data_IF_522960885591
#
_entry.id   IF_522960885591
#
_cell.length_a   1.000
_cell.length_b   1.000
_cell.length_c   1.000
_cell.angle_alpha   90.00
_cell.angle_beta   90.00
_cell.angle_gamma   90.00
#
_symmetry.space_group_name_H-M   'P 1'
#
loop_
_entity.id
_entity.type
_entity.pdbx_description
1 polymer ?
#
# COMPACT_ATOMS: atom_id res chain seq x y z
N UNK A 1 -8.87 -6.02 14.40
CA UNK A 1 -7.98 -4.90 13.43
C UNK A 1 -8.90 -3.80 12.87
N UNK A 2 -9.29 -4.35 11.55
CA UNK A 2 -10.95 -3.44 10.99
C UNK A 2 -11.38 -2.76 11.72
N UNK A 3 -12.09 -3.19 12.90
CA UNK A 3 -12.97 -2.63 13.65
C UNK A 3 -12.37 -0.95 14.71
N UNK A 4 -11.18 -1.33 15.23
CA UNK A 4 -10.36 -0.29 15.74
C UNK A 4 -10.15 0.60 14.73
N UNK A 5 -9.31 0.51 13.70
CA UNK A 5 -9.06 1.45 12.52
C UNK A 5 -10.33 2.46 11.97
N UNK A 6 -11.37 1.45 12.16
CA UNK A 6 -12.86 2.29 12.02
C UNK A 6 -13.47 3.45 12.98
N UNK A 7 -13.10 3.16 14.58
CA UNK A 7 -13.24 3.80 15.22
C UNK A 7 -12.34 5.31 15.19
N UNK A 8 -10.68 5.21 15.06
CA UNK A 8 -10.39 6.17 15.05
C UNK A 8 -10.34 7.08 13.85
N UNK A 9 -10.92 6.22 12.68
CA UNK A 9 -10.87 7.85 11.76
C UNK A 9 -12.39 8.16 12.07
N UNK A 10 -13.38 7.44 12.24
CA UNK A 10 -14.67 8.15 12.45
C UNK A 10 -14.36 8.82 13.89
N UNK A 11 -13.55 9.05 14.23
CA UNK A 11 -13.41 9.95 15.74
C UNK A 11 -12.29 10.84 15.34
N UNK A 12 -11.95 10.90 14.34
CA UNK A 12 -10.74 12.10 14.01
C UNK A 12 -11.71 13.54 13.84
N UNK A 13 -11.26 14.70 15.07
CA UNK A 13 -12.12 15.85 14.17
C UNK A 13 -10.62 16.50 13.43
N UNK A 14 -10.34 16.59 13.17
CA UNK A 14 -9.50 16.90 12.04
C UNK A 14 -8.89 16.03 10.88
N UNK A 15 -8.97 16.85 9.49
CA UNK A 15 -7.91 15.86 8.41
C UNK A 15 -6.53 15.78 8.30
N UNK A 16 -6.04 16.62 9.21
CA UNK A 16 -4.70 16.72 9.60
C UNK A 16 -4.01 15.60 10.17
N UNK A 17 -5.21 14.96 11.24
CA UNK A 17 -4.89 13.93 12.28
C UNK A 17 -5.33 12.41 11.35
N UNK A 18 -6.07 12.68 10.53
CA UNK A 18 -6.08 11.23 9.51
C UNK A 18 -5.20 11.62 8.34
N UNK A 19 -4.10 12.32 8.03
CA UNK A 19 -2.70 12.28 7.60
C UNK A 19 -1.53 11.30 8.56
N UNK A 20 -2.13 11.71 9.73
CA UNK A 20 -0.83 10.82 10.46
C UNK A 20 -1.49 9.50 11.16
N UNK A 21 -2.59 9.19 11.29
CA UNK A 21 -3.12 8.22 11.53
C UNK A 21 -3.02 6.81 10.75
N UNK A 22 -3.85 7.50 9.10
CA UNK A 22 -3.55 6.47 8.30
C UNK A 22 -2.35 5.75 7.94
N UNK A 23 -1.29 6.41 7.64
CA UNK A 23 -0.30 5.64 7.79
C UNK A 23 0.35 4.56 8.83
N UNK A 24 0.09 5.08 10.37
CA UNK A 24 0.23 4.44 11.47
C UNK A 24 -0.47 3.08 11.41
N UNK A 25 -1.75 2.97 10.44
CA UNK A 25 -2.93 1.76 10.93
C UNK A 25 -2.45 1.09 9.54
N UNK A 26 -1.82 1.36 8.51
CA UNK A 26 -1.84 1.26 7.20
C UNK A 26 -0.38 0.40 6.97
N UNK A 27 0.68 0.88 7.52
CA UNK A 27 2.38 0.66 7.64
C UNK A 27 2.08 -1.07 8.16
N UNK A 28 2.00 -1.52 9.14
CA UNK A 28 1.91 -2.59 9.63
C UNK A 28 1.17 -3.74 9.12
N UNK A 29 0.04 -3.22 8.62
CA UNK A 29 -1.40 -4.34 7.67
C UNK A 29 -0.28 -4.61 6.48
N UNK A 30 0.69 -3.64 5.90
CA UNK A 30 1.18 -3.97 4.62
C UNK A 30 1.96 -4.27 5.06
N UNK A 31 3.12 -4.21 6.08
CA UNK A 31 4.18 -4.79 6.62
C UNK A 31 4.09 -6.56 6.42
N UNK A 32 2.81 -6.76 7.52
CA UNK A 32 2.09 -8.12 6.99
C UNK A 32 2.02 -9.22 6.05
N UNK A 33 1.28 -8.57 5.01
CA UNK A 33 0.92 -8.54 3.80
C UNK A 33 1.97 -8.97 3.01
N UNK A 34 3.33 -8.02 2.44
CA UNK A 34 4.21 -8.00 2.53
C UNK A 34 4.85 -9.17 2.80
N UNK A 35 5.32 -9.48 3.87
CA UNK A 35 5.99 -10.73 4.74
C UNK A 35 5.16 -12.12 4.06
N UNK A 36 3.71 -12.07 4.01
CA UNK A 36 3.19 -12.88 3.44
C UNK A 36 3.47 -13.69 2.18
N UNK A 37 3.46 -12.41 1.26
CA UNK A 37 3.92 -12.91 0.02
C UNK A 37 5.21 -13.09 -0.05
N UNK A 38 6.26 -12.98 0.68
CA UNK A 38 7.47 -13.25 0.60
C UNK A 38 7.97 -14.25 1.07
N UNK A 39 7.00 -14.88 2.46
CA UNK A 39 7.49 -16.07 3.11
C UNK A 39 6.43 -17.28 1.60
N UNK A 40 5.18 -17.01 1.27
CA UNK A 40 4.83 -17.73 -0.17
C UNK A 40 5.77 -17.99 -1.22
N UNK A 41 6.84 -16.50 -1.69
CA UNK A 41 7.44 -16.90 -2.61
C UNK A 41 8.52 -18.09 -2.40
N UNK A 42 8.88 -17.66 -1.19
CA UNK A 42 10.21 -18.81 -0.17
C UNK A 42 9.99 -20.14 -0.61
N UNK A 43 8.38 -20.39 0.08
CA UNK A 43 7.96 -21.58 0.25
C UNK A 43 7.46 -22.02 -0.94
N UNK A 44 7.37 -21.64 -1.88
CA UNK A 44 6.96 -22.03 -3.65
C UNK A 44 5.54 -22.13 -3.27
N UNK A 45 4.30 -21.43 -2.36
CA UNK A 45 3.19 -21.58 -2.38
C UNK A 45 2.32 -20.95 -3.20
N UNK A 46 1.07 -21.04 -3.75
CA UNK A 46 0.47 -19.56 -4.18
C UNK A 46 0.66 -20.18 -6.01
N UNK A 47 0.94 -20.74 -6.76
CA UNK A 47 1.43 -20.90 -7.98
C UNK A 47 0.25 -20.31 -9.35
N UNK A 48 -1.40 -20.12 -8.56
CA UNK A 48 -1.88 -19.37 -9.32
C UNK A 48 -1.70 -17.75 -9.33
N UNK A 49 -0.39 -17.35 -8.43
CA UNK A 49 -0.14 -15.95 -8.55
C UNK A 49 0.69 -16.11 -8.68
N UNK A 50 1.47 -14.55 -8.75
CA UNK A 50 3.08 -14.33 -9.33
C UNK A 50 3.71 -13.90 -8.03
N UNK A 51 3.95 -14.50 -6.57
CA UNK A 51 4.45 -13.86 -5.26
C UNK A 51 5.27 -13.20 -5.29
N UNK A 52 6.39 -13.24 -6.41
CA UNK A 52 7.55 -12.34 -6.28
C UNK A 52 7.28 -11.14 -6.61
N UNK A 53 6.11 -10.99 -7.59
CA UNK A 53 5.37 -9.53 -8.56
C UNK A 53 4.93 -8.62 -7.01
N UNK A 54 3.88 -9.73 -6.47
CA UNK A 54 2.99 -9.03 -5.21
C UNK A 54 3.68 -8.84 -4.38
N UNK A 55 4.73 -9.31 -4.12
CA UNK A 55 5.61 -8.65 -2.59
C UNK A 55 6.74 -7.78 -3.05
N UNK A 56 7.23 -7.29 -4.41
CA UNK A 56 7.56 -6.17 -4.91
C UNK A 56 6.02 -5.11 -4.98
N UNK A 57 5.25 -5.16 -5.80
CA UNK A 57 4.18 -4.36 -5.73
C UNK A 57 3.46 -4.02 -4.03
N UNK A 58 3.58 -4.63 -3.52
CA UNK A 58 3.02 -4.29 -1.86
C UNK A 58 4.38 -3.49 -1.12
N UNK A 59 5.69 -4.39 -1.51
CA UNK A 59 6.73 -2.68 -1.05
C UNK A 59 6.49 -1.79 -1.28
N UNK A 60 6.49 -1.63 -2.97
CA UNK A 60 6.52 -0.23 -2.98
C UNK A 60 5.42 0.51 -2.77
N UNK A 61 4.36 -0.32 -2.74
CA UNK A 61 2.96 0.64 -2.31
C UNK A 61 3.32 0.79 -0.03
N UNK A 62 4.13 0.25 0.33
CA UNK A 62 4.29 0.52 1.89
C UNK A 62 5.34 2.07 1.14
N UNK A 63 6.57 2.21 0.54
CA UNK A 63 7.07 3.02 0.43
C UNK A 63 6.58 4.05 0.14
N UNK A 64 5.81 4.21 -0.89
CA UNK A 64 4.63 5.20 -0.95
C UNK A 64 3.83 5.66 0.13
N UNK A 65 3.37 4.97 0.84
CA UNK A 65 2.96 5.55 1.93
C UNK A 65 3.76 5.79 2.96
N UNK A 66 4.57 5.47 3.49
CA UNK A 66 5.37 6.28 4.27
C UNK A 66 6.31 7.81 3.57
N UNK A 67 6.57 7.82 2.28
CA UNK A 67 6.79 8.83 1.44
C UNK A 67 6.01 10.05 1.50
N UNK A 68 4.51 9.42 1.71
CA UNK A 68 3.45 10.14 1.54
C UNK A 68 3.42 11.05 2.49
N UNK A 69 3.84 11.31 3.89
CA UNK A 69 3.79 12.34 4.46
C UNK A 69 5.02 13.01 4.30
N UNK A 70 5.94 12.57 4.39
CA UNK A 70 7.39 13.01 3.80
C UNK A 70 7.48 14.18 2.38
N UNK A 71 6.28 13.52 1.49
CA UNK A 71 6.20 14.57 0.18
C UNK A 71 5.14 15.70 0.63
N UNK A 72 4.01 15.22 1.45
CA UNK A 72 3.40 16.65 1.98
C UNK A 72 3.82 17.45 2.54
N UNK A 73 4.71 17.32 3.52
CA UNK A 73 5.67 18.08 4.40
C UNK A 73 6.30 19.00 4.04
N UNK A 74 7.07 18.54 2.46
CA UNK A 74 8.12 19.29 1.70
C UNK A 74 7.07 20.33 0.69
N UNK A 75 5.98 19.64 0.22
CA UNK A 75 5.39 20.46 -0.97
C UNK A 75 4.04 21.18 -0.59
N UNK A 76 3.68 21.31 0.62
CA UNK A 76 2.39 21.61 1.33
C UNK A 76 0.96 20.79 0.70
N UNK A 77 -0.35 21.08 1.14
CA UNK A 77 -1.44 20.54 0.70
C UNK A 77 -2.07 21.30 -1.08
N UNK A 78 -0.89 21.53 -2.12
CA UNK A 78 -0.85 21.52 -3.30
C UNK A 78 -1.25 20.60 -4.12
N UNK A 79 -2.29 20.99 -5.28
CA UNK A 79 -2.79 19.91 -6.37
C UNK A 79 -1.75 19.38 -7.01
N UNK A 80 -0.35 19.87 -6.76
CA UNK A 80 0.64 19.09 -7.61
C UNK A 80 0.89 17.90 -6.61
N UNK A 81 0.60 17.51 -5.29
CA UNK A 81 1.32 16.50 -4.29
C UNK A 81 0.35 15.44 -4.35
N UNK A 82 -1.29 15.94 -4.06
CA UNK A 82 -1.79 14.81 -4.42
C UNK A 82 -1.60 14.28 -6.26
N UNK A 83 -1.85 14.91 -7.15
CA UNK A 83 -1.42 14.65 -8.75
C UNK A 83 -0.47 13.10 -8.80
N UNK A 84 0.56 13.70 -8.15
CA UNK A 84 1.89 12.54 -8.09
C UNK A 84 1.84 11.68 -6.89
N UNK A 85 1.07 11.61 -6.29
CA UNK A 85 0.83 10.38 -5.37
C UNK A 85 -0.07 9.80 -5.97
N UNK A 86 -1.44 10.48 -6.23
CA UNK A 86 -1.89 9.17 -7.26
C UNK A 86 -1.29 8.91 -8.28
N UNK A 87 -0.70 9.28 -9.00
CA UNK A 87 0.48 8.60 -10.37
C UNK A 87 1.24 7.14 -9.51
N UNK A 88 1.85 7.28 -8.70
CA UNK A 88 2.40 6.75 -8.10
C UNK A 88 1.51 5.58 -7.72
N UNK A 89 0.21 5.70 -6.98
CA UNK A 89 -0.62 5.04 -6.98
C UNK A 89 -1.25 3.76 -7.53
N UNK A 90 -1.48 4.05 -8.83
CA UNK A 90 -2.09 3.87 -10.18
C UNK A 90 -0.57 2.84 -10.75
N UNK A 91 0.24 3.88 -10.53
CA UNK A 91 1.76 2.56 -11.12
C UNK A 91 1.68 1.49 -10.26
N UNK A 92 1.99 1.45 -9.00
CA UNK A 92 1.58 0.29 -8.09
C UNK A 92 0.41 -0.69 -7.71
N UNK A 93 -0.49 -0.16 -8.03
CA UNK A 93 -1.93 -0.65 -8.25
C UNK A 93 -1.19 -1.95 -9.64
N UNK A 94 -1.21 -1.35 -10.55
CA UNK A 94 -0.73 -1.92 -12.27
C UNK A 94 0.54 -3.34 -11.62
N UNK A 95 1.74 -2.68 -11.04
CA UNK A 95 2.34 -3.96 -10.21
C UNK A 95 1.70 -4.92 -9.41
N UNK A 96 0.79 -4.88 -8.87
CA UNK A 96 0.39 -5.71 -8.07
C UNK A 96 -0.72 -6.56 -8.85
N UNK A 97 -1.67 -5.60 -9.57
CA UNK A 97 -2.13 -6.24 -10.57
C UNK A 97 -1.88 -7.04 -11.53
N UNK A 98 -0.56 -6.64 -12.39
CA UNK A 98 0.39 -7.69 -12.67
C UNK A 98 0.88 -8.79 -11.91
N UNK A 99 0.71 -9.33 -10.52
CA UNK A 99 1.03 -10.46 -9.34
C UNK A 99 0.18 -10.93 -9.44
N UNK A 100 -1.44 -10.57 -9.31
CA UNK A 100 -2.31 -11.29 -9.56
C UNK A 100 -2.62 -11.89 -10.91
N UNK A 101 -2.28 -11.67 -12.10
CA UNK A 101 -2.63 -12.19 -13.23
C UNK A 101 -1.83 -13.48 -13.51
N UNK A 102 -2.87 -14.52 -13.59
CA UNK A 102 -2.91 -15.66 -14.16
C UNK A 102 -2.72 -15.75 -15.45
N UNK A 103 -1.57 -16.06 -15.72
CA UNK A 103 -1.38 -16.70 -17.21
C UNK A 103 -2.25 -17.65 -17.09
N UNK A 104 -3.43 -17.37 -18.32
CA UNK A 104 -3.84 -18.20 -18.74
C UNK A 104 -3.70 -19.27 -19.69
N UNK A 105 -2.78 -20.01 -19.60
CA UNK A 105 -2.12 -20.84 -20.45
C UNK A 105 -3.52 -21.94 -21.22
N UNK A 106 -4.01 -21.23 -22.04
CA UNK A 106 -4.73 -22.01 -22.85
C UNK A 106 -4.06 -23.22 -23.92
#
# INVERSE_FOLDING_TARGET
>A
MVFIELVVVIAAPENNMLAVLLPIIVIPSLLGIVYIFFLAYRLKRLTVVKPKILTIGFFLYLISNILRPVIQKIFGDNATYITLAELIDIFVFIVIFLGLYKKTSG
#
